data_IF_579728898859
#
_entry.id   IF_579728898859
#
_cell.length_a   1.000
_cell.length_b   1.000
_cell.length_c   1.000
_cell.angle_alpha   90.00
_cell.angle_beta   90.00
_cell.angle_gamma   90.00
#
_symmetry.space_group_name_H-M   'P 1'
#
loop_
_entity.id
_entity.type
_entity.pdbx_description
1 polymer ?
#
# COMPACT_ATOMS: atom_id res chain seq x y z
N UNK A 1 22.77 17.85 -0.96
CA UNK A 1 23.71 17.75 0.16
C UNK A 1 23.49 18.75 1.53
N UNK A 2 22.12 19.19 1.53
CA UNK A 2 21.71 19.63 3.11
C UNK A 2 22.25 18.37 3.96
N UNK A 3 21.07 17.15 3.12
CA UNK A 3 20.40 15.94 3.76
C UNK A 3 21.84 14.65 4.19
N UNK A 4 22.45 15.10 3.11
CA UNK A 4 23.49 13.65 3.23
C UNK A 4 25.01 14.43 3.17
N UNK A 5 24.81 15.30 3.07
CA UNK A 5 26.99 15.68 2.72
C UNK A 5 27.44 15.56 4.09
N UNK A 6 28.29 15.86 4.03
CA UNK A 6 29.56 15.89 5.13
C UNK A 6 29.42 17.42 6.01
N UNK A 7 29.63 17.31 7.34
CA UNK A 7 29.90 18.86 7.52
C UNK A 7 30.65 19.69 7.13
N UNK A 8 31.81 19.46 6.65
CA UNK A 8 32.59 20.19 5.41
C UNK A 8 31.90 21.12 4.42
N UNK A 9 30.80 20.66 3.93
CA UNK A 9 30.19 21.26 2.70
C UNK A 9 29.15 22.30 3.42
N UNK A 10 28.99 23.00 2.38
CA UNK A 10 28.19 24.63 2.38
C UNK A 10 26.84 24.11 3.25
N UNK A 11 26.32 23.37 3.06
CA UNK A 11 24.87 22.83 3.29
C UNK A 11 24.34 21.48 4.76
N UNK A 12 25.84 21.06 4.31
CA UNK A 12 26.13 19.90 5.88
C UNK A 12 26.56 20.51 7.18
N UNK A 13 27.54 21.65 6.85
CA UNK A 13 27.62 22.87 7.86
C UNK A 13 26.52 23.30 8.34
N UNK A 14 25.23 23.45 7.07
CA UNK A 14 24.01 24.42 7.84
C UNK A 14 23.39 23.50 8.69
N UNK A 15 23.27 22.30 7.91
CA UNK A 15 22.28 21.24 8.80
C UNK A 15 23.02 20.86 10.55
N UNK A 16 24.52 20.79 10.54
CA UNK A 16 25.25 20.95 11.88
C UNK A 16 24.82 22.10 12.34
N UNK A 17 24.95 23.48 12.03
CA UNK A 17 24.80 24.77 13.33
C UNK A 17 23.26 24.79 13.23
N UNK A 18 22.17 23.80 12.80
CA UNK A 18 21.01 23.13 12.40
C UNK A 18 20.56 22.34 14.35
N UNK A 19 21.86 21.83 14.91
CA UNK A 19 21.42 21.16 15.50
C UNK A 19 21.73 19.48 15.30
N UNK A 20 21.83 19.28 14.18
CA UNK A 20 21.95 17.70 13.60
C UNK A 20 23.23 17.44 12.45
N UNK A 21 24.25 17.49 13.54
CA UNK A 21 25.63 17.27 12.55
C UNK A 21 25.59 16.43 12.01
N UNK A 22 24.59 14.66 12.12
CA UNK A 22 25.29 13.84 11.56
C UNK A 22 24.19 13.64 10.56
N UNK A 23 24.54 13.13 8.42
CA UNK A 23 23.75 12.61 7.50
C UNK A 23 21.92 12.11 8.33
N UNK A 24 21.33 12.45 7.24
CA UNK A 24 20.28 11.79 7.78
C UNK A 24 19.93 10.81 6.63
N UNK A 25 20.78 10.19 5.57
CA UNK A 25 20.74 9.27 4.85
C UNK A 25 20.07 8.92 4.19
N UNK A 26 19.35 10.51 3.35
CA UNK A 26 18.27 10.26 2.97
C UNK A 26 18.13 9.48 1.35
N UNK A 27 17.73 8.55 0.98
CA UNK A 27 17.43 7.37 -0.19
C UNK A 27 16.66 7.68 -1.58
N UNK A 28 15.26 8.42 -0.76
CA UNK A 28 14.86 8.74 -2.24
C UNK A 28 14.44 10.22 -2.08
N UNK A 29 14.30 10.40 -3.46
CA UNK A 29 13.82 11.66 -3.40
C UNK A 29 13.03 11.93 -4.92
N UNK A 30 11.58 12.42 -4.86
CA UNK A 30 10.32 12.74 -5.42
C UNK A 30 10.70 14.07 -6.25
N UNK A 31 11.24 13.97 -7.54
CA UNK A 31 11.25 14.87 -8.57
C UNK A 31 9.92 15.60 -9.72
N UNK A 32 9.24 16.49 -9.04
CA UNK A 32 7.97 16.75 -9.23
C UNK A 32 6.85 15.94 -8.92
N UNK A 33 5.16 16.57 -8.98
CA UNK A 33 4.41 15.88 -8.49
C UNK A 33 2.92 16.49 -9.14
N UNK A 34 2.46 15.25 -9.27
CA UNK A 34 1.20 15.30 -10.38
C UNK A 34 1.50 16.67 -11.52
N UNK A 35 2.46 16.22 -12.01
CA UNK A 35 2.92 17.21 -13.21
C UNK A 35 1.94 17.32 -14.35
N UNK A 36 1.86 18.09 -15.52
CA UNK A 36 1.25 18.10 -16.69
C UNK A 36 2.61 17.79 -17.42
N UNK A 37 2.10 16.72 -17.70
CA UNK A 37 3.57 16.03 -18.79
C UNK A 37 3.75 16.14 -20.36
N UNK A 38 4.36 18.09 -20.23
CA UNK A 38 4.42 18.76 -21.60
C UNK A 38 5.76 18.81 -21.85
N UNK A 39 6.15 18.85 -22.82
CA UNK A 39 8.28 19.25 -23.66
C UNK A 39 8.60 20.02 -22.37
N UNK A 40 8.30 21.19 -21.75
CA UNK A 40 8.77 21.77 -20.67
C UNK A 40 9.26 20.95 -19.48
N UNK A 41 7.83 20.33 -19.38
CA UNK A 41 8.18 19.01 -18.41
C UNK A 41 9.12 18.17 -18.29
N UNK A 42 9.38 17.65 -19.40
CA UNK A 42 10.66 16.70 -19.89
C UNK A 42 12.28 17.24 -19.68
N UNK A 43 11.99 18.33 -20.64
CA UNK A 43 13.25 19.26 -20.64
C UNK A 43 14.11 19.31 -18.97
N UNK A 44 13.03 20.05 -18.23
CA UNK A 44 13.30 20.11 -16.66
C UNK A 44 13.64 19.09 -15.68
N UNK A 45 12.84 18.24 -15.81
CA UNK A 45 12.95 16.92 -15.20
C UNK A 45 14.03 16.36 -15.89
N UNK A 46 14.55 15.83 -17.43
CA UNK A 46 15.72 15.18 -18.00
C UNK A 46 16.78 15.90 -17.18
N UNK A 47 16.90 17.68 -17.11
CA UNK A 47 18.26 18.09 -16.52
C UNK A 47 17.78 17.96 -15.00
N UNK A 48 17.50 18.03 -14.29
CA UNK A 48 17.52 17.78 -12.69
C UNK A 48 17.32 16.51 -12.17
N UNK A 49 17.11 15.59 -13.19
CA UNK A 49 16.90 13.99 -13.00
C UNK A 49 18.83 13.63 -13.25
N UNK A 50 19.50 14.14 -14.67
CA UNK A 50 20.71 13.94 -14.96
C UNK A 50 21.32 14.30 -14.05
N UNK A 51 21.41 15.72 -13.12
CA UNK A 51 22.20 16.28 -12.49
C UNK A 51 22.25 15.63 -10.82
N UNK A 52 21.27 15.41 -10.65
CA UNK A 52 20.73 13.74 -9.21
C UNK A 52 21.67 12.96 -9.64
N UNK A 53 21.60 11.78 -10.78
CA UNK A 53 22.07 10.74 -11.15
C UNK A 53 23.84 10.43 -11.04
N UNK A 54 24.16 12.22 -11.42
CA UNK A 54 25.63 12.36 -11.58
C UNK A 54 26.36 12.71 -10.28
N UNK A 55 25.71 13.55 -9.44
CA UNK A 55 26.31 14.19 -8.26
C UNK A 55 25.89 12.97 -7.31
N UNK A 56 24.73 12.44 -6.63
CA UNK A 56 23.80 11.63 -5.94
C UNK A 56 23.59 10.29 -6.72
N UNK A 57 24.47 9.60 -7.01
CA UNK A 57 23.92 8.00 -7.66
C UNK A 57 23.61 7.15 -6.44
N UNK A 58 23.79 7.38 -6.16
CA UNK A 58 23.38 6.49 -3.98
C UNK A 58 21.40 7.27 -3.77
N UNK A 59 21.42 8.34 -4.07
CA UNK A 59 19.83 8.65 -4.18
C UNK A 59 18.93 7.71 -5.16
N UNK A 60 17.53 7.13 -4.85
CA UNK A 60 17.06 6.52 -5.80
C UNK A 60 15.84 8.04 -6.25
N UNK A 61 15.91 8.50 -7.17
CA UNK A 61 14.97 9.70 -7.86
C UNK A 61 13.86 8.98 -7.94
N UNK A 62 13.05 9.39 -7.50
CA UNK A 62 11.41 8.41 -7.96
C UNK A 62 10.96 9.71 -9.13
N UNK A 63 10.33 9.70 -10.00
CA UNK A 63 9.86 10.57 -11.01
C UNK A 63 7.98 10.45 -11.22
N UNK A 64 7.33 11.45 -11.73
CA UNK A 64 5.68 11.26 -11.92
C UNK A 64 5.86 10.55 -12.77
N UNK A 65 4.40 10.38 -13.49
CA UNK A 65 3.54 9.70 -14.62
C UNK A 65 2.45 10.62 -14.67
N UNK A 66 2.42 11.79 -13.35
CA UNK A 66 1.62 12.90 -13.79
C UNK A 66 0.28 12.48 -13.03
N UNK A 67 -0.81 13.42 -13.10
CA UNK A 67 -1.63 13.06 -12.00
C UNK A 67 -3.00 12.32 -11.61
N UNK A 68 -3.26 11.50 -13.10
CA UNK A 68 -4.18 10.39 -12.93
C UNK A 68 -3.09 8.80 -13.55
N UNK A 69 -3.75 8.05 -12.70
CA UNK A 69 -3.55 6.70 -13.52
C UNK A 69 -4.10 6.42 -14.85
N UNK A 70 -4.31 7.16 -15.95
CA UNK A 70 -4.77 7.09 -17.38
C UNK A 70 -4.88 8.32 -17.91
N UNK A 71 -4.88 8.23 -19.61
CA UNK A 71 -4.42 9.70 -20.26
C UNK A 71 -3.21 9.94 -20.81
N UNK A 72 -3.45 11.18 -21.46
CA UNK A 72 -2.21 11.43 -21.89
C UNK A 72 -1.47 11.31 -20.96
N UNK A 73 -1.17 12.86 -20.18
CA UNK A 73 -0.06 12.82 -18.76
C UNK A 73 0.69 11.50 -18.24
N UNK A 74 -0.47 10.28 -18.42
CA UNK A 74 0.13 9.25 -17.77
C UNK A 74 1.07 8.32 -18.76
N UNK A 75 0.42 8.08 -19.95
CA UNK A 75 1.20 7.56 -21.26
C UNK A 75 2.40 7.86 -21.61
N UNK A 76 2.90 9.68 -21.67
CA UNK A 76 3.96 10.43 -21.41
C UNK A 76 4.54 10.14 -21.00
N UNK A 77 3.94 10.20 -19.46
CA UNK A 77 4.95 10.09 -18.53
C UNK A 77 5.67 8.91 -18.31
N UNK A 78 5.38 7.86 -18.56
CA UNK A 78 5.50 6.06 -18.36
C UNK A 78 6.77 6.26 -19.59
N UNK A 79 6.65 6.80 -20.90
CA UNK A 79 7.07 7.01 -22.22
C UNK A 79 8.70 7.82 -21.69
N UNK A 80 8.52 8.73 -20.81
CA UNK A 80 9.77 9.68 -20.33
C UNK A 80 10.19 8.52 -19.40
N UNK A 81 9.38 7.76 -18.45
CA UNK A 81 10.49 7.35 -17.84
C UNK A 81 11.00 6.15 -18.22
N UNK A 82 10.20 5.11 -19.16
CA UNK A 82 11.42 4.26 -20.19
C UNK A 82 12.35 5.02 -20.65
N UNK A 83 12.02 5.98 -21.84
CA UNK A 83 13.26 6.48 -22.05
C UNK A 83 14.50 7.01 -21.61
N UNK A 84 14.54 7.80 -20.10
CA UNK A 84 15.55 7.88 -19.41
C UNK A 84 16.06 6.79 -18.06
N UNK A 85 15.60 5.83 -18.16
CA UNK A 85 15.36 4.58 -17.41
C UNK A 85 15.58 5.25 -15.83
N UNK A 86 14.44 6.08 -15.78
CA UNK A 86 13.84 5.87 -14.12
C UNK A 86 13.91 5.27 -13.50
N UNK A 87 14.76 4.84 -12.36
CA UNK A 87 14.55 3.64 -11.51
C UNK A 87 13.12 3.47 -11.00
N UNK A 88 12.15 4.43 -10.45
CA UNK A 88 11.33 4.60 -10.04
C UNK A 88 10.21 5.52 -10.32
N UNK A 89 8.98 5.55 -10.56
CA UNK A 89 7.77 6.40 -11.17
C UNK A 89 6.70 5.97 -9.60
N UNK A 90 6.22 7.39 -9.56
CA UNK A 90 4.91 8.05 -8.49
C UNK A 90 3.61 7.90 -9.30
N UNK A 91 2.93 7.37 -8.63
CA UNK A 91 1.59 6.90 -9.85
C UNK A 91 0.24 7.20 -8.34
N UNK A 92 -0.48 7.89 -8.91
CA UNK A 92 -1.60 8.82 -7.85
C UNK A 92 -3.02 8.21 -8.56
N UNK A 93 -3.66 7.72 -7.89
CA UNK A 93 -5.43 7.58 -7.85
C UNK A 93 -6.34 7.39 -6.43
N UNK A 94 -7.05 8.51 -6.49
CA UNK A 94 -8.20 8.06 -5.93
C UNK A 94 -9.34 7.79 -6.66
N UNK A 95 -10.06 6.81 -6.08
CA UNK A 95 -10.89 5.94 -7.14
C UNK A 95 -12.24 5.88 -5.96
N UNK A 96 -13.51 5.02 -6.45
CA UNK A 96 -14.35 4.95 -6.46
C UNK A 96 -14.32 3.22 -5.39
N UNK A 97 -14.91 2.63 -4.69
CA UNK A 97 -15.15 1.37 -4.44
C UNK A 97 -15.53 0.77 -5.44
N UNK A 98 -16.26 0.67 -6.37
CA UNK A 98 -16.43 -0.19 -7.79
C UNK A 98 -15.10 -0.22 -8.29
N UNK A 99 -14.34 0.86 -8.22
CA UNK A 99 -13.01 1.00 -9.25
C UNK A 99 -12.22 0.03 -8.63
N UNK A 100 -12.10 -0.18 -7.54
CA UNK A 100 -11.30 -0.95 -6.97
C UNK A 100 -11.26 -2.32 -6.89
N UNK A 101 -12.86 -2.91 -6.76
CA UNK A 101 -13.40 -4.38 -7.04
C UNK A 101 -12.67 -4.68 -8.73
N UNK A 102 -12.84 -3.27 -9.25
CA UNK A 102 -13.03 -4.11 -11.04
C UNK A 102 -11.66 -4.26 -11.51
N UNK A 103 -10.53 -3.46 -11.15
CA UNK A 103 -9.34 -3.27 -11.12
C UNK A 103 -7.99 -4.42 -10.43
N UNK A 104 -8.70 -4.96 -9.68
CA UNK A 104 -7.75 -6.20 -8.92
C UNK A 104 -6.49 -6.69 -9.69
N UNK A 105 -6.56 -6.51 -11.12
CA UNK A 105 -5.39 -7.00 -11.83
C UNK A 105 -4.81 -5.64 -12.68
N UNK A 106 -5.14 -4.66 -12.49
CA UNK A 106 -4.46 -3.36 -12.54
C UNK A 106 -2.94 -3.63 -13.09
N UNK A 107 -2.06 -3.82 -11.75
CA UNK A 107 -0.54 -3.98 -11.85
C UNK A 107 -0.46 -5.39 -12.86
N UNK A 108 -1.06 -6.59 -12.71
CA UNK A 108 -1.37 -7.31 -13.11
C UNK A 108 -0.87 -7.69 -15.06
N UNK A 109 -1.36 -6.71 -14.94
CA UNK A 109 -1.03 -5.90 -16.64
C UNK A 109 0.48 -5.43 -16.99
N UNK A 110 0.96 -4.83 -16.20
CA UNK A 110 2.39 -4.33 -16.47
C UNK A 110 3.05 -5.29 -16.95
N UNK A 111 3.97 -4.61 -17.90
CA UNK A 111 5.17 -5.38 -18.93
C UNK A 111 6.24 -5.36 -17.84
N UNK A 112 6.81 -7.07 -16.98
CA UNK A 112 7.74 -7.22 -16.08
C UNK A 112 9.20 -6.80 -16.55
N UNK A 113 9.21 -7.12 -17.95
CA UNK A 113 10.74 -6.47 -18.51
C UNK A 113 11.20 -5.12 -18.14
N UNK A 114 9.81 -3.87 -17.68
CA UNK A 114 10.17 -2.96 -17.70
C UNK A 114 10.98 -2.54 -16.47
N UNK A 115 11.83 -1.29 -16.17
CA UNK A 115 13.16 -1.22 -15.33
C UNK A 115 12.58 -0.89 -14.14
N UNK A 116 11.72 0.35 -14.85
CA UNK A 116 11.25 1.05 -13.13
C UNK A 116 10.14 0.76 -12.62
N UNK A 117 10.34 0.57 -11.66
CA UNK A 117 9.52 0.06 -10.51
C UNK A 117 8.17 1.39 -9.80
N UNK A 118 7.35 0.52 -9.61
CA UNK A 118 6.38 1.70 -9.19
C UNK A 118 6.50 2.00 -7.73
N UNK A 119 5.89 3.57 -7.16
CA UNK A 119 5.61 4.19 -6.12
C UNK A 119 4.60 4.35 -5.82
N UNK A 120 3.30 3.65 -5.10
CA UNK A 120 2.56 4.01 -5.89
C UNK A 120 1.74 5.06 -4.45
N UNK A 121 2.04 6.42 -4.43
CA UNK A 121 2.60 7.43 -3.42
C UNK A 121 1.52 7.89 -3.29
N UNK A 122 0.15 7.85 -3.81
CA UNK A 122 -1.36 8.30 -3.29
C UNK A 122 -2.57 7.73 -4.06
N UNK A 123 -2.84 7.25 -2.75
CA UNK A 123 -4.42 6.22 -3.12
C UNK A 123 -5.40 6.49 -1.95
N UNK A 124 -6.98 6.69 -2.43
CA UNK A 124 -7.44 6.04 -1.97
C UNK A 124 -8.59 6.08 -2.04
N UNK A 125 -9.98 5.22 -1.07
CA UNK A 125 -11.07 4.85 -2.11
C UNK A 125 -11.79 6.06 -1.62
N UNK A 126 -12.96 6.61 -2.45
CA UNK A 126 -13.88 7.21 -2.01
C UNK A 126 -15.09 7.17 -2.78
N UNK A 127 -15.38 7.32 -1.71
CA UNK A 127 -17.40 7.51 -1.51
C UNK A 127 -18.19 8.26 -1.92
N UNK A 128 -19.06 8.31 -2.48
CA UNK A 128 -19.92 9.56 -2.95
C UNK A 128 -19.95 10.78 -2.28
N UNK A 129 -20.16 10.56 -0.68
CA UNK A 129 -20.03 11.49 0.06
C UNK A 129 -19.08 11.75 0.93
N UNK A 130 -17.63 10.89 0.23
CA UNK A 130 -16.46 11.09 1.04
C UNK A 130 -16.25 10.27 2.22
N UNK A 131 -17.01 9.81 2.69
CA UNK A 131 -16.81 8.60 4.17
C UNK A 131 -15.83 7.93 4.04
N UNK A 132 -15.15 7.84 5.48
CA UNK A 132 -14.19 6.95 5.34
C UNK A 132 -15.02 5.94 6.30
N UNK A 133 -15.19 4.35 5.92
CA UNK A 133 -16.04 3.52 6.74
C UNK A 133 -15.10 2.34 7.07
N UNK A 134 -16.42 1.19 6.47
CA UNK A 134 -15.81 0.01 6.22
C UNK A 134 -15.96 -0.89 5.03
N UNK A 135 -16.81 -0.20 4.47
CA UNK A 135 -16.46 -0.13 2.91
C UNK A 135 -15.64 0.43 2.54
N UNK A 136 -14.91 1.90 2.49
CA UNK A 136 -13.95 1.98 1.91
C UNK A 136 -12.57 1.62 2.38
N UNK A 137 -12.46 0.73 3.72
CA UNK A 137 -11.42 0.38 4.04
C UNK A 137 -11.12 -0.85 3.35
N UNK A 138 -12.46 -1.65 3.66
CA UNK A 138 -12.62 -3.18 2.79
C UNK A 138 -12.00 -3.13 1.36
N UNK A 139 -12.42 -2.32 0.72
CA UNK A 139 -12.00 -2.33 -0.64
C UNK A 139 -10.30 -2.06 -0.85
N UNK A 140 -9.92 -1.42 0.11
CA UNK A 140 -8.54 -0.83 0.13
C UNK A 140 -7.69 -2.07 0.55
N UNK A 141 -8.08 -2.89 1.41
CA UNK A 141 -7.29 -4.08 1.81
C UNK A 141 -7.29 -5.07 1.12
N UNK A 142 -8.50 -5.06 -0.36
CA UNK A 142 -8.76 -6.31 -0.81
C UNK A 142 -7.74 -5.87 -2.25
N UNK A 143 -7.89 -4.74 -2.62
CA UNK A 143 -6.31 -3.81 -3.51
C UNK A 143 -5.19 -4.60 -3.09
N UNK A 144 -4.74 -3.88 -1.81
CA UNK A 144 -3.29 -4.40 -1.58
C UNK A 144 -3.01 -5.63 -1.32
N UNK A 145 -4.31 -6.71 -1.06
CA UNK A 145 -3.63 -7.74 -1.90
C UNK A 145 -3.08 -8.32 -3.19
N UNK A 146 -3.31 -7.45 -4.20
CA UNK A 146 -3.31 -7.48 -5.44
C UNK A 146 -1.99 -6.72 -5.58
N UNK A 147 -1.60 -5.56 -4.98
CA UNK A 147 -0.69 -4.80 -4.76
C UNK A 147 0.68 -5.44 -4.63
N UNK A 148 0.23 -6.59 -2.87
CA UNK A 148 1.37 -7.52 -2.98
C UNK A 148 1.62 -8.54 -3.28
N UNK A 149 0.84 -8.77 -4.44
CA UNK A 149 1.05 -9.76 -5.84
C UNK A 149 1.76 -9.16 -6.44
N UNK A 150 1.54 -7.92 -6.49
CA UNK A 150 2.71 -7.53 -7.57
C UNK A 150 3.73 -6.67 -7.47
N UNK A 151 4.00 -7.41 -5.96
CA UNK A 151 5.69 -6.53 -5.48
C UNK A 151 6.35 -6.30 -6.14
N UNK A 152 6.60 -7.09 -7.42
CA UNK A 152 7.49 -7.08 -8.36
C UNK A 152 7.61 -5.86 -9.19
N UNK A 153 6.50 -5.32 -9.54
CA UNK A 153 6.20 -4.14 -9.90
C UNK A 153 5.86 -2.71 -9.06
N UNK A 154 5.62 -2.85 -7.57
CA UNK A 154 5.51 -1.96 -7.07
C UNK A 154 6.39 -1.90 -5.93
N UNK A 155 6.70 -1.26 -5.54
CA UNK A 155 7.91 -1.59 -4.35
C UNK A 155 7.23 -0.76 -2.71
N UNK A 156 6.69 0.74 -3.14
CA UNK A 156 6.00 1.27 -1.88
C UNK A 156 4.67 1.60 -2.57
N UNK A 157 4.29 2.05 -1.34
CA UNK A 157 2.46 2.45 -1.49
C UNK A 157 2.44 3.65 -0.44
N UNK A 158 1.49 4.37 -0.24
CA UNK A 158 1.30 5.36 0.58
C UNK A 158 -0.28 5.61 0.81
N UNK A 159 -0.77 5.76 1.35
CA UNK A 159 -2.45 6.57 1.59
C UNK A 159 -2.30 8.12 2.04
N UNK A 160 -3.29 8.58 0.73
CA UNK A 160 -3.36 9.90 1.03
C UNK A 160 -4.95 10.38 1.25
N UNK A 161 -5.09 11.56 2.04
CA UNK A 161 -3.97 12.76 3.13
C UNK A 161 -3.72 11.51 4.41
N UNK A 162 -2.57 11.94 4.85
CA UNK A 162 -2.30 11.01 6.40
C UNK A 162 -3.16 11.83 7.61
N UNK A 163 -3.18 13.39 7.58
CA UNK A 163 -3.70 13.77 8.76
C UNK A 163 -4.35 15.23 8.09
N UNK A 164 -5.98 14.99 9.11
CA UNK A 164 -6.61 16.26 8.94
C UNK A 164 -6.76 16.64 10.58
N UNK A 165 -7.17 17.90 10.88
CA UNK A 165 -7.55 18.49 11.64
C UNK A 165 -8.80 18.74 12.33
N UNK A 166 -9.43 18.39 12.47
CA UNK A 166 -11.25 18.48 12.82
C UNK A 166 -11.96 19.63 12.43
N UNK A 167 -12.59 20.10 11.50
CA UNK A 167 -13.12 21.97 11.50
C UNK A 167 -11.78 22.75 10.68
N UNK A 168 -10.52 21.98 10.42
CA UNK A 168 -9.71 22.27 9.18
C UNK A 168 -9.23 21.83 8.69
N UNK A 169 -10.43 20.79 7.93
CA UNK A 169 -9.84 20.39 6.51
C UNK A 169 -9.92 21.07 5.53
N UNK A 170 -9.40 20.60 3.95
CA UNK A 170 -9.57 21.11 2.86
C UNK A 170 -9.78 20.01 1.46
N UNK A 171 -9.56 18.75 2.14
CA UNK A 171 -9.69 17.51 1.76
C UNK A 171 -10.05 16.58 2.49
N UNK A 172 -11.19 15.36 1.67
CA UNK A 172 -11.98 14.18 2.58
C UNK A 172 -11.79 13.14 1.93
N UNK A 173 -11.56 11.45 2.22
CA UNK A 173 -11.24 11.27 3.22
C UNK A 173 -9.74 11.47 4.20
N UNK A 174 -9.62 11.14 5.19
CA UNK A 174 -8.13 11.49 5.51
C UNK A 174 -7.62 10.38 6.32
N UNK A 175 -6.22 9.40 6.58
CA UNK A 175 -6.39 7.78 7.65
C UNK A 175 -6.36 8.29 8.72
N UNK A 176 -6.45 9.87 9.13
CA UNK A 176 -6.70 10.11 11.11
C UNK A 176 -7.03 11.50 10.75
N UNK A 177 -7.98 11.24 11.75
CA UNK A 177 -8.29 13.12 12.17
C UNK A 177 -7.92 13.16 13.39
N UNK A 178 -7.66 14.54 13.79
CA UNK A 178 -7.62 14.75 15.10
C UNK A 178 -7.90 16.29 15.32
N UNK A 179 -7.87 16.38 17.24
CA UNK A 179 -8.45 18.08 17.55
C UNK A 179 -7.37 18.12 18.30
N UNK A 180 -7.46 19.19 19.56
CA UNK A 180 -6.95 19.71 20.65
C UNK A 180 -6.51 18.48 21.57
N UNK A 181 -7.21 17.44 21.93
CA UNK A 181 -7.26 16.43 22.75
C UNK A 181 -7.00 15.23 22.41
N UNK A 182 -7.19 14.94 21.40
CA UNK A 182 -7.50 13.47 20.93
C UNK A 182 -6.98 13.12 19.45
N UNK A 183 -6.49 11.81 19.31
CA UNK A 183 -6.24 11.27 17.72
C UNK A 183 -7.63 10.33 17.11
N UNK A 184 -8.16 10.50 16.29
CA UNK A 184 -9.16 9.65 15.72
C UNK A 184 -9.06 8.70 14.62
N UNK A 185 -8.10 7.39 14.85
CA UNK A 185 -8.22 6.53 13.27
C UNK A 185 -8.90 6.19 12.91
N UNK A 186 -9.53 6.08 11.58
CA UNK A 186 -10.35 5.89 10.81
C UNK A 186 -10.30 4.10 10.63
N UNK A 187 -10.98 3.35 9.83
CA UNK A 187 -11.11 2.58 9.47
C UNK A 187 -9.73 2.07 8.32
N UNK A 188 -10.10 3.09 7.48
CA UNK A 188 -8.57 2.93 6.60
C UNK A 188 -7.39 2.71 7.25
N UNK A 189 -6.98 3.31 8.52
CA UNK A 189 -6.22 3.88 9.22
C UNK A 189 -5.33 2.05 9.69
N UNK A 190 -6.44 1.08 10.11
CA UNK A 190 -6.48 0.06 10.66
C UNK A 190 -6.16 -1.09 9.55
N UNK A 191 -6.49 -0.64 8.36
CA UNK A 191 -6.33 -1.39 7.39
C UNK A 191 -4.29 -1.46 6.90
N UNK A 192 -4.45 0.13 6.50
CA UNK A 192 -2.94 0.16 6.55
C UNK A 192 -1.70 -0.17 7.66
N UNK A 193 -2.17 -0.26 8.92
CA UNK A 193 -1.62 -0.22 9.96
C UNK A 193 -1.42 -2.10 9.99
N UNK A 194 -2.53 -3.17 9.47
CA UNK A 194 -2.65 -4.19 9.25
C UNK A 194 -1.81 -5.14 8.57
N UNK A 195 -1.44 -4.08 7.67
CA UNK A 195 -0.69 -4.23 6.09
C UNK A 195 0.86 -4.17 6.95
N UNK A 196 0.70 -2.44 7.16
CA UNK A 196 2.23 -2.48 7.49
C UNK A 196 2.65 -3.01 8.13
N UNK A 197 1.99 -3.72 9.52
CA UNK A 197 2.96 -4.53 10.47
C UNK A 197 2.80 -5.84 10.32
N UNK A 198 2.34 -6.44 9.32
CA UNK A 198 2.06 -7.62 8.88
C UNK A 198 2.76 -7.56 7.30
N UNK A 199 3.69 -7.06 7.55
CA UNK A 199 4.62 -7.15 5.68
C UNK A 199 5.64 -7.81 5.76
N UNK A 200 5.91 -8.59 4.22
CA UNK A 200 7.22 -9.58 4.19
C UNK A 200 7.44 -9.21 3.01
N UNK A 201 9.21 -9.37 2.70
CA UNK A 201 9.44 -9.30 1.44
C UNK A 201 9.95 -10.48 0.48
N UNK A 202 9.20 -11.73 0.99
CA UNK A 202 8.39 -12.71 -0.19
C UNK A 202 7.06 -12.79 -0.36
N UNK A 203 6.55 -12.79 -1.57
CA UNK A 203 5.48 -13.28 -2.08
C UNK A 203 5.09 -14.58 -2.07
N UNK A 204 4.51 -15.45 -1.29
CA UNK A 204 3.95 -16.25 -1.49
C UNK A 204 3.01 -16.83 -2.37
N UNK A 205 3.40 -17.26 -3.84
CA UNK A 205 1.84 -17.40 -4.99
C UNK A 205 0.93 -18.57 -4.46
N UNK A 206 -0.49 -18.36 -4.64
CA UNK A 206 -1.43 -19.15 -3.37
C UNK A 206 -2.15 -18.81 -4.62
N UNK A 207 -3.26 -19.89 -4.53
CA UNK A 207 -4.65 -20.34 -5.57
C UNK A 207 -5.56 -20.18 -4.35
N UNK A 208 -6.86 -19.50 -4.70
CA UNK A 208 -7.84 -18.84 -4.03
C UNK A 208 -9.24 -19.88 -4.99
N UNK A 209 -9.73 -20.68 -4.03
CA UNK A 209 -11.06 -20.88 -5.20
C UNK A 209 -12.16 -21.16 -4.04
N UNK A 210 -12.89 -20.25 -4.49
CA UNK A 210 -14.23 -20.43 -4.04
C UNK A 210 -15.35 -21.27 -4.66
N UNK A 211 -16.21 -21.68 -3.77
CA UNK A 211 -17.57 -22.62 -3.95
C UNK A 211 -18.94 -21.94 -4.74
N UNK A 212 -18.55 -20.77 -4.92
CA UNK A 212 -19.47 -19.76 -6.18
C UNK A 212 -18.31 -19.02 -6.84
N UNK A 213 -18.21 -19.49 -8.19
CA UNK A 213 -17.18 -18.70 -9.28
C UNK A 213 -18.11 -17.33 -9.67
N UNK A 214 -19.23 -16.92 -9.37
CA UNK A 214 -20.38 -15.93 -9.90
C UNK A 214 -19.34 -14.55 -10.07
N UNK A 215 -18.37 -13.44 -10.76
CA UNK A 215 -17.62 -12.56 -10.70
C UNK A 215 -18.33 -11.48 -9.35
N UNK A 216 -19.86 -11.42 -9.52
CA UNK A 216 -19.95 -10.54 -7.99
C UNK A 216 -19.46 -10.82 -6.76
N UNK A 217 -19.33 -12.40 -7.05
CA UNK A 217 -18.79 -12.63 -5.45
C UNK A 217 -17.35 -13.00 -5.22
N UNK A 218 -16.41 -13.36 -6.23
CA UNK A 218 -15.45 -13.58 -6.66
C UNK A 218 -14.27 -12.18 -6.53
N UNK A 219 -14.98 -10.84 -6.87
CA UNK A 219 -14.30 -9.71 -6.46
C UNK A 219 -14.62 -9.41 -5.29
N UNK A 220 -15.08 -9.48 -4.17
CA UNK A 220 -15.40 -9.60 -3.10
C UNK A 220 -14.39 -10.48 -2.12
N UNK A 221 -14.04 -11.14 -2.38
CA UNK A 221 -12.81 -12.15 -1.70
C UNK A 221 -11.15 -12.55 -2.18
N UNK A 222 -10.84 -11.31 -1.66
CA UNK A 222 -9.35 -11.35 -1.78
C UNK A 222 -8.21 -12.38 -0.44
N UNK A 223 -7.46 -12.68 -1.08
CA UNK A 223 -5.70 -13.25 -0.10
C UNK A 223 -4.53 -12.89 -0.73
N UNK A 224 -3.66 -12.76 0.54
CA UNK A 224 -2.29 -12.38 -0.31
C UNK A 224 -1.44 -13.05 1.09
N UNK A 225 -0.76 -13.82 0.48
CA UNK A 225 0.30 -14.54 1.63
C UNK A 225 1.68 -14.14 1.15
N UNK A 226 2.34 -13.64 2.31
CA UNK A 226 3.86 -13.28 2.21
C UNK A 226 4.97 -13.76 2.83
N UNK A 227 5.71 -14.03 3.07
CA UNK A 227 7.08 -14.67 4.12
C UNK A 227 7.29 -13.06 4.49
N UNK A 228 8.22 -12.61 5.73
CA UNK A 228 9.10 -11.93 6.52
C UNK A 228 9.85 -12.78 6.99
N UNK A 229 11.50 -12.52 5.93
CA UNK A 229 12.73 -13.63 5.51
C UNK A 229 13.32 -13.51 6.70
N UNK A 230 12.91 -11.99 7.72
CA UNK A 230 13.57 -11.90 8.78
C UNK A 230 13.46 -12.45 10.12
N UNK A 231 12.31 -12.52 10.04
CA UNK A 231 11.67 -13.60 11.54
C UNK A 231 11.21 -14.79 10.94
N UNK A 232 10.74 -15.33 9.65
CA UNK A 232 10.38 -16.43 9.23
C UNK A 232 9.24 -16.92 8.87
N UNK A 233 8.02 -15.86 9.55
CA UNK A 233 6.78 -16.03 9.57
C UNK A 233 6.26 -15.76 8.33
N UNK A 234 5.22 -16.96 8.01
CA UNK A 234 4.41 -16.21 7.18
C UNK A 234 3.12 -15.84 8.04
N UNK A 235 2.95 -14.85 6.83
CA UNK A 235 1.35 -13.76 6.64
C UNK A 235 0.07 -14.04 5.96
N UNK A 236 -0.80 -14.68 6.59
CA UNK A 236 -1.53 -14.57 5.64
C UNK A 236 -2.63 -13.65 5.98
N UNK A 237 -3.33 -12.93 5.11
CA UNK A 237 -3.90 -11.55 5.03
C UNK A 237 -5.83 -12.30 3.89
N UNK A 238 -6.82 -12.36 4.38
CA UNK A 238 -7.70 -12.36 3.82
C UNK A 238 -8.99 -11.32 4.35
N UNK A 239 -9.62 -10.90 2.84
CA UNK A 239 -10.15 -10.05 2.96
C UNK A 239 -11.71 -10.53 2.45
N UNK A 240 -13.13 -9.77 3.02
CA UNK A 240 -14.72 -10.49 2.86
C UNK A 240 -15.39 -9.72 2.64
N UNK A 241 -15.67 -8.95 1.51
CA UNK A 241 -16.63 -7.56 1.39
C UNK A 241 -17.93 -8.50 1.32
N UNK A 242 -18.29 -9.83 1.86
CA UNK A 242 -19.67 -10.01 1.61
C UNK A 242 -20.69 -10.32 2.64
N UNK A 243 -21.57 -10.06 2.96
CA UNK A 243 -22.89 -9.88 4.31
C UNK A 243 -22.76 -11.40 4.65
N UNK A 244 -22.38 -12.49 4.67
CA UNK A 244 -22.12 -13.46 4.86
C UNK A 244 -20.65 -13.95 5.54
N UNK A 245 -20.68 -15.01 6.90
CA UNK A 245 -19.61 -15.59 6.34
C UNK A 245 -19.09 -16.47 5.71
N UNK A 246 -17.78 -16.34 5.37
CA UNK A 246 -16.92 -17.16 4.35
C UNK A 246 -16.18 -18.48 5.14
N UNK A 247 -16.28 -19.52 5.58
CA UNK A 247 -15.68 -20.19 5.76
C UNK A 247 -14.35 -20.79 4.68
N UNK A 248 -13.35 -20.75 4.90
CA UNK A 248 -12.15 -21.03 4.78
C UNK A 248 -11.03 -22.38 4.83
N UNK A 249 -10.61 -23.27 4.18
CA UNK A 249 -9.54 -23.78 4.03
C UNK A 249 -8.49 -23.09 3.41
N UNK A 250 -7.53 -23.27 4.60
CA UNK A 250 -5.95 -22.55 4.26
C UNK A 250 -5.24 -24.00 4.35
N UNK A 251 -4.06 -23.75 3.43
CA UNK A 251 -3.73 -24.72 3.08
C UNK A 251 -2.16 -24.65 2.46
N UNK A 252 -1.24 -24.42 3.29
CA UNK A 252 0.42 -24.12 3.67
C UNK A 252 1.29 -24.93 3.27
N UNK A 253 1.00 -25.54 2.32
CA UNK A 253 1.98 -27.31 1.84
C UNK A 253 3.02 -25.99 1.32
N UNK A 254 4.08 -27.10 1.63
CA UNK A 254 5.65 -26.56 1.21
C UNK A 254 6.24 -25.03 1.64
N UNK A 255 5.68 -24.47 2.88
CA UNK A 255 5.95 -23.20 3.42
C UNK A 255 6.79 -23.96 4.20
N UNK A 256 7.37 -24.95 4.69
CA UNK A 256 8.11 -25.62 5.98
C UNK A 256 7.68 -26.00 7.11
N UNK A 257 8.44 -25.94 8.52
CA UNK A 257 7.71 -26.46 9.60
C UNK A 257 6.92 -24.88 10.51
N UNK A 258 5.83 -24.86 10.48
CA UNK A 258 4.81 -23.93 11.04
C UNK A 258 4.68 -24.27 12.47
N UNK A 259 4.92 -23.35 13.73
CA UNK A 259 4.67 -23.35 14.66
C UNK A 259 2.72 -23.54 14.98
N UNK A 260 1.97 -24.21 15.94
CA UNK A 260 0.72 -24.26 15.66
C UNK A 260 -0.24 -23.09 16.61
N UNK A 261 0.81 -22.31 17.33
CA UNK A 261 0.42 -21.33 17.95
C UNK A 261 0.37 -19.98 17.27
N UNK A 262 -0.68 -19.48 16.65
CA UNK A 262 -0.57 -18.32 15.75
C UNK A 262 -1.12 -17.19 16.28
N UNK A 263 -1.25 -16.01 15.71
CA UNK A 263 -1.97 -14.79 16.05
C UNK A 263 -2.99 -14.45 14.72
N UNK A 264 -4.62 -14.23 15.06
CA UNK A 264 -5.39 -14.09 14.50
C UNK A 264 -6.01 -12.72 14.85
N UNK A 265 -5.46 -11.65 14.21
CA UNK A 265 -6.32 -10.26 13.89
C UNK A 265 -7.70 -10.02 13.10
N UNK A 266 -8.81 -9.38 13.56
CA UNK A 266 -9.86 -9.18 12.52
C UNK A 266 -10.12 -7.64 12.61
N UNK A 267 -10.09 -6.96 11.67
CA UNK A 267 -11.22 -5.73 11.66
C UNK A 267 -12.99 -5.87 11.09
N UNK A 268 -13.41 -5.62 11.89
CA UNK A 268 -15.04 -6.08 11.36
C UNK A 268 -16.27 -5.49 11.93
N UNK A 269 -17.33 -4.50 11.22
CA UNK A 269 -18.14 -4.27 12.33
C UNK A 269 -19.21 -5.32 12.83
N UNK A 270 -19.29 -5.23 14.58
CA UNK A 270 -20.49 -5.86 15.22
C UNK A 270 -21.84 -5.67 14.30
N UNK A 271 -22.06 -4.75 13.86
CA UNK A 271 -23.30 -4.88 13.37
C UNK A 271 -23.73 -5.14 12.23
N UNK A 272 -22.35 -5.73 10.99
CA UNK A 272 -22.44 -6.33 9.76
C UNK A 272 -23.23 -4.87 9.00
N UNK A 273 -22.38 -4.08 9.01
CA UNK A 273 -22.59 -2.62 8.27
C UNK A 273 -21.68 -1.99 7.81
N UNK A 274 -21.51 -2.02 6.48
CA UNK A 274 -20.55 -1.43 6.13
C UNK A 274 -20.01 0.26 6.14
N UNK A 275 -21.42 0.67 6.55
CA UNK A 275 -20.59 2.19 6.92
C UNK A 275 -20.74 2.62 8.30
N UNK A 276 -20.06 1.78 8.85
CA UNK A 276 -19.32 1.68 10.49
C UNK A 276 -18.23 2.54 10.13
N UNK A 277 -18.27 3.60 11.07
CA UNK A 277 -16.43 4.34 11.45
C UNK A 277 -16.11 3.82 12.75
N UNK A 278 -16.54 3.04 13.55
CA UNK A 278 -16.28 2.99 14.95
C UNK A 278 -15.85 1.39 14.87
N UNK A 279 -15.07 1.02 14.02
CA UNK A 279 -14.54 -0.49 13.81
C UNK A 279 -13.21 -0.12 14.59
N UNK A 280 -12.98 -1.68 15.11
CA UNK A 280 -11.29 -1.78 15.58
C UNK A 280 -10.58 -2.86 15.73
N UNK A 281 -9.71 -3.19 15.28
CA UNK A 281 -9.38 -4.65 14.82
C UNK A 281 -9.12 -5.28 16.71
N UNK A 282 -9.65 -6.66 16.28
CA UNK A 282 -9.39 -7.67 17.43
C UNK A 282 -8.30 -8.61 16.98
N UNK A 283 -7.80 -9.04 18.02
CA UNK A 283 -6.81 -9.76 18.28
C UNK A 283 -7.09 -10.98 19.28
N UNK A 284 -6.55 -12.51 18.67
CA UNK A 284 -7.21 -13.07 19.26
C UNK A 284 -6.22 -14.36 19.07
N UNK A 285 -5.82 -15.20 19.76
CA UNK A 285 -5.09 -16.90 19.60
C UNK A 285 -5.73 -17.49 18.35
N UNK A 286 -4.81 -18.21 17.50
CA UNK A 286 -5.34 -19.46 16.82
C UNK A 286 -4.82 -20.38 17.03
N UNK A 287 -5.34 -22.03 16.77
CA UNK A 287 -4.09 -22.98 16.56
C UNK A 287 -4.12 -23.23 15.06
N UNK A 288 -3.13 -23.46 14.17
CA UNK A 288 -3.13 -23.63 13.03
C UNK A 288 -2.29 -25.17 12.77
N UNK A 289 -2.31 -25.86 11.42
CA UNK A 289 -1.45 -26.74 10.61
C UNK A 289 -1.83 -26.32 9.85
N UNK A 290 -0.74 -27.08 8.79
CA UNK A 290 -0.27 -27.23 7.23
C UNK A 290 -2.10 -27.25 6.69
N UNK A 291 -3.13 -28.17 7.52
CA UNK A 291 -4.29 -27.57 6.92
C UNK A 291 -5.57 -27.19 7.84
N UNK A 292 -5.63 -26.15 7.64
CA UNK A 292 -7.02 -25.58 9.56
C UNK A 292 -7.88 -24.57 8.34
N UNK A 293 -8.86 -24.61 9.51
CA UNK A 293 -10.17 -23.89 9.05
C UNK A 293 -10.15 -22.36 9.62
N UNK A 294 -10.59 -21.16 8.99
CA UNK A 294 -10.74 -20.23 9.21
C UNK A 294 -12.18 -19.69 8.83
N UNK A 295 -12.56 -19.04 9.80
CA UNK A 295 -13.76 -18.21 9.46
C UNK A 295 -13.35 -16.33 9.22
N UNK A 296 -14.09 -16.53 7.96
CA UNK A 296 -13.92 -14.90 7.75
C UNK A 296 -15.32 -14.27 7.89
N UNK A 297 -15.64 -13.18 8.99
CA UNK A 297 -16.67 -12.56 9.35
C UNK A 297 -17.37 -11.68 7.94
N UNK A 298 -18.66 -11.81 8.09
CA UNK A 298 -19.57 -10.94 7.03
C UNK A 298 -18.12 -9.20 7.35
N UNK A 299 -18.13 -8.77 6.22
CA UNK A 299 -17.52 -7.61 5.54
C UNK A 299 -16.15 -7.24 7.12
N UNK A 300 -15.19 -7.83 6.41
CA UNK A 300 -14.37 -8.35 7.60
C UNK A 300 -12.49 -8.25 6.89
N UNK A 301 -11.75 -7.92 7.67
CA UNK A 301 -10.00 -8.45 7.01
C UNK A 301 -9.47 -8.58 8.21
N UNK A 302 -9.13 -10.24 8.03
CA UNK A 302 -8.39 -11.08 8.90
C UNK A 302 -6.80 -11.40 8.35
N UNK A 303 -6.26 -11.08 9.45
CA UNK A 303 -4.45 -11.10 9.17
C UNK A 303 -4.37 -12.50 9.85
N UNK A 304 -3.38 -13.52 9.86
CA UNK A 304 -2.86 -14.45 10.64
C UNK A 304 -1.45 -14.72 10.20
N UNK A 305 -1.09 -14.33 11.51
CA UNK A 305 0.62 -13.99 11.54
C UNK A 305 0.81 -15.72 12.41
N UNK A 306 1.92 -16.36 11.49
CA UNK A 306 2.23 -18.03 11.79
C UNK A 306 3.91 -17.70 11.37
N UNK A 307 3.87 -18.44 12.85
CA UNK A 307 5.54 -18.71 13.11
C UNK A 307 6.14 -19.46 12.29
N UNK A 308 7.23 -19.60 11.97
CA UNK A 308 7.99 -20.71 11.10
C UNK A 308 9.23 -21.66 12.15
N UNK A 309 9.70 -22.56 12.08
CA UNK A 309 10.49 -23.25 12.59
C UNK A 309 11.38 -22.82 12.29
#
# INVERSE_FOLDING_TARGET
EYANGDISTTYGKMRAEAGHPEPFHLKYIGIGNEDLISNTFEERFTMIFNAMKEKYPEITVIGTVGPFCEGADYEEGWKIADKLNIPMVDEHYYQTPGWFLNNQDFYDKYNRARTSKVYLGEYAAHLPNRANNLESALVEALYLASVERNGDIVSMTSYAPLLAKEKHTNWNPDLIYFNNTEVKPTAGYYVQQLYGQNSGDLYLSNKLTLSNTEEDVTKRIASSVVRDSKSGDIIVKLANLLPVTVHTDIRLKGTGGIVPAAKKTILSSEKNDLSDKNIYPYTSGITVSDNFNCEMPPYSFTVIRIKTN
#
